data_IF_492622651246
#
_entry.id   IF_492622651246
#
_cell.length_a   1.000
_cell.length_b   1.000
_cell.length_c   1.000
_cell.angle_alpha   90.00
_cell.angle_beta   90.00
_cell.angle_gamma   90.00
#
_symmetry.space_group_name_H-M   'P 1'
#
loop_
_entity.id
_entity.type
_entity.pdbx_description
1 polymer ?
#
# COMPACT_ATOMS: atom_id res chain seq x y z
N UNK A 1 4.96 23.95 -7.58
CA UNK A 1 4.36 24.37 -6.54
C UNK A 1 5.83 24.80 -5.76
N UNK A 2 6.70 24.07 -5.18
CA UNK A 2 7.72 24.63 -4.36
C UNK A 2 8.88 25.29 -5.67
N UNK A 3 9.54 25.29 -6.30
CA UNK A 3 9.87 26.01 -8.07
C UNK A 3 9.23 27.48 -7.92
N UNK A 4 8.36 27.13 -7.59
CA UNK A 4 7.50 28.95 -7.74
C UNK A 4 8.12 29.74 -6.35
N UNK A 5 7.80 29.13 -5.09
CA UNK A 5 8.88 29.96 -4.05
C UNK A 5 10.07 30.51 -4.12
N UNK A 6 10.98 28.89 -4.66
CA UNK A 6 12.72 29.17 -5.13
C UNK A 6 12.72 30.45 -6.01
N UNK A 7 11.76 31.09 -6.94
CA UNK A 7 12.11 31.61 -7.77
C UNK A 7 11.57 32.89 -7.75
N UNK A 8 11.21 33.25 -6.70
CA UNK A 8 10.17 34.31 -6.55
C UNK A 8 8.70 34.86 -7.01
N UNK A 9 7.94 34.09 -7.09
CA UNK A 9 6.76 33.75 -7.75
C UNK A 9 5.85 32.99 -6.65
N UNK A 10 5.49 33.48 -5.56
CA UNK A 10 4.89 32.60 -4.77
C UNK A 10 2.83 32.75 -4.78
N UNK A 11 2.90 33.47 -5.93
CA UNK A 11 1.89 33.65 -6.30
C UNK A 11 1.32 32.39 -6.74
N UNK A 12 2.19 31.94 -7.99
CA UNK A 12 1.71 30.14 -8.71
C UNK A 12 2.02 29.47 -7.06
N UNK A 13 2.37 28.90 -5.97
CA UNK A 13 2.67 27.93 -5.20
C UNK A 13 0.74 27.81 -4.75
N UNK A 14 -0.34 28.37 -4.75
CA UNK A 14 -1.29 27.60 -4.40
C UNK A 14 -2.07 27.23 -5.20
N UNK A 15 -2.02 27.47 -6.46
CA UNK A 15 -2.62 26.74 -7.81
C UNK A 15 -2.11 25.66 -8.02
N UNK A 16 -0.65 25.47 -8.15
CA UNK A 16 -0.15 23.96 -8.56
C UNK A 16 -0.33 23.59 -6.99
N UNK A 17 -0.46 23.49 -5.83
CA UNK A 17 -0.97 22.73 -4.78
C UNK A 17 -2.33 22.45 -4.78
N UNK A 18 -3.47 23.28 -5.73
CA UNK A 18 -4.53 22.84 -5.35
C UNK A 18 -4.69 22.06 -6.90
N UNK A 19 -3.68 22.21 -7.61
CA UNK A 19 -3.79 21.01 -8.96
C UNK A 19 -3.37 19.79 -8.48
N UNK A 20 -2.02 19.37 -7.84
CA UNK A 20 -1.87 18.60 -6.92
C UNK A 20 -2.76 17.30 -6.13
N UNK A 21 -3.62 18.36 -5.10
CA UNK A 21 -4.56 17.96 -4.29
C UNK A 21 -5.86 17.50 -4.59
N UNK A 22 -6.20 17.21 -6.11
CA UNK A 22 -7.14 16.91 -6.92
C UNK A 22 -6.48 15.70 -6.98
N UNK A 23 -5.61 14.90 -7.04
CA UNK A 23 -5.03 13.63 -6.78
C UNK A 23 -4.69 13.46 -5.29
N UNK A 24 -5.75 12.48 -4.72
CA UNK A 24 -6.06 12.78 -3.03
C UNK A 24 -5.69 11.22 -3.01
N UNK A 25 -5.34 10.50 -3.46
CA UNK A 25 -4.56 9.08 -3.18
C UNK A 25 -3.27 9.12 -3.35
N UNK A 26 -2.51 10.00 -4.05
CA UNK A 26 -1.00 9.87 -4.61
C UNK A 26 -0.03 10.45 -3.40
N UNK A 27 1.08 10.33 -3.39
CA UNK A 27 2.27 10.94 -2.60
C UNK A 27 2.20 12.18 -2.38
N UNK A 28 1.77 13.25 -3.14
CA UNK A 28 2.34 14.48 -3.67
C UNK A 28 0.97 15.42 -3.30
N UNK A 29 -0.32 14.43 -3.50
CA UNK A 29 -1.65 15.05 -3.64
C UNK A 29 -1.87 14.94 -2.50
N UNK A 30 -1.75 14.25 -0.84
CA UNK A 30 -2.22 13.95 0.12
C UNK A 30 -1.46 14.93 0.90
N UNK A 31 0.38 15.22 -0.10
CA UNK A 31 1.09 16.32 1.23
C UNK A 31 0.09 17.59 0.75
N UNK A 32 -0.28 17.90 -0.68
CA UNK A 32 -0.86 19.45 -0.72
C UNK A 32 -2.26 19.42 -0.14
N UNK A 33 -3.32 18.25 -0.01
CA UNK A 33 -4.02 18.40 0.97
C UNK A 33 -3.54 18.68 2.46
N UNK A 34 -2.72 18.27 2.90
CA UNK A 34 -2.22 18.15 4.37
C UNK A 34 -2.14 19.83 4.40
N UNK A 35 -1.08 20.44 3.33
CA UNK A 35 -0.55 21.76 3.63
C UNK A 35 -1.38 22.70 3.98
N UNK A 36 -2.44 22.44 2.23
CA UNK A 36 -3.99 23.38 2.14
C UNK A 36 -5.01 23.17 3.39
N UNK A 37 -4.70 22.67 4.26
CA UNK A 37 -5.89 21.92 5.76
C UNK A 37 -7.14 21.72 4.58
N UNK A 38 -6.70 20.72 3.97
CA UNK A 38 -7.82 20.25 3.52
C UNK A 38 -8.15 18.95 3.73
N UNK A 39 -9.69 18.46 4.07
CA UNK A 39 -9.65 16.87 4.37
C UNK A 39 -9.31 16.21 3.32
N UNK A 40 -8.69 14.73 3.92
CA UNK A 40 -8.59 13.74 2.82
C UNK A 40 -9.58 13.16 2.16
N UNK A 41 -10.55 13.25 2.74
CA UNK A 41 -11.39 13.25 1.53
C UNK A 41 -11.43 11.33 1.14
N UNK A 42 -11.31 10.79 2.31
CA UNK A 42 -11.60 8.79 2.20
C UNK A 42 -12.71 8.54 1.54
N UNK A 43 -13.44 7.42 0.67
CA UNK A 43 -14.41 7.14 1.34
C UNK A 43 -14.55 5.69 1.76
N UNK A 44 -14.24 5.86 3.15
CA UNK A 44 -14.85 4.57 4.07
C UNK A 44 -16.08 3.62 3.86
N UNK A 45 -16.97 4.45 3.31
CA UNK A 45 -18.44 3.81 3.62
C UNK A 45 -18.54 2.67 2.26
N UNK A 46 -19.09 1.59 2.82
CA UNK A 46 -19.21 0.30 1.45
C UNK A 46 -20.53 0.67 0.60
N UNK A 47 -19.93 0.66 -0.67
CA UNK A 47 -21.28 0.61 -1.26
C UNK A 47 -21.66 -0.42 -1.26
N UNK A 48 -22.96 -0.40 -0.84
CA UNK A 48 -24.12 -1.82 -1.04
C UNK A 48 -24.79 -1.88 -2.55
N UNK A 49 -24.21 -2.92 -3.44
CA UNK A 49 -24.99 -3.36 -4.82
C UNK A 49 -26.08 -3.46 -4.68
N UNK A 50 -27.00 -2.75 -5.92
CA UNK A 50 -28.64 -2.86 -5.79
C UNK A 50 -28.92 -4.34 -6.10
N UNK A 51 -30.06 -4.83 -6.08
CA UNK A 51 -30.04 -6.56 -6.39
C UNK A 51 -29.71 -6.50 -8.16
N UNK A 52 -30.07 -5.72 -9.05
CA UNK A 52 -30.15 -5.62 -10.45
C UNK A 52 -28.27 -5.66 -10.45
N UNK A 53 -27.49 -5.37 -9.81
CA UNK A 53 -26.02 -5.25 -10.38
C UNK A 53 -25.78 -7.02 -9.98
N UNK A 54 -26.20 -7.76 -9.34
CA UNK A 54 -25.87 -9.15 -8.49
C UNK A 54 -25.77 -9.69 -9.67
N UNK A 55 -26.93 -9.78 -10.57
CA UNK A 55 -26.89 -10.26 -11.66
C UNK A 55 -26.68 -10.32 -13.31
N UNK A 56 -26.29 -9.01 -13.54
CA UNK A 56 -24.99 -9.03 -14.91
C UNK A 56 -23.66 -9.61 -15.09
N UNK A 57 -23.13 -10.10 -14.38
CA UNK A 57 -22.29 -11.40 -14.37
C UNK A 57 -22.76 -12.66 -15.03
N UNK A 58 -23.95 -12.90 -14.83
CA UNK A 58 -24.63 -14.54 -15.40
C UNK A 58 -24.96 -14.03 -16.70
N UNK A 59 -25.09 -13.19 -16.97
CA UNK A 59 -25.25 -12.39 -18.32
C UNK A 59 -24.22 -12.77 -19.58
N UNK A 60 -23.13 -13.33 -19.40
CA UNK A 60 -22.36 -13.84 -19.59
C UNK A 60 -21.53 -15.11 -19.35
N UNK A 61 -20.95 -15.74 -20.05
CA UNK A 61 -20.66 -17.37 -20.16
C UNK A 61 -20.02 -17.44 -18.88
N UNK A 62 -18.86 -16.37 -19.06
CA UNK A 62 -17.49 -16.53 -18.06
C UNK A 62 -17.86 -16.33 -16.80
N UNK A 63 -18.94 -15.37 -16.32
CA UNK A 63 -19.64 -14.47 -15.23
C UNK A 63 -20.89 -15.94 -14.69
N UNK A 64 -21.25 -16.61 -15.60
CA UNK A 64 -22.13 -17.73 -15.03
C UNK A 64 -21.15 -18.91 -14.73
N UNK A 65 -19.95 -19.16 -15.24
CA UNK A 65 -18.95 -20.00 -14.80
C UNK A 65 -18.14 -19.51 -13.06
N UNK A 66 -18.23 -18.14 -13.31
CA UNK A 66 -17.29 -17.52 -12.16
C UNK A 66 -18.18 -17.99 -10.97
N UNK A 67 -19.53 -17.90 -10.96
CA UNK A 67 -20.66 -17.66 -10.45
C UNK A 67 -20.77 -19.07 -9.70
N UNK A 68 -20.88 -20.53 -10.46
CA UNK A 68 -20.88 -21.43 -10.56
C UNK A 68 -20.15 -22.09 -9.82
N UNK A 69 -18.50 -22.05 -9.94
CA UNK A 69 -17.19 -22.34 -9.45
C UNK A 69 -16.99 -21.40 -8.02
N UNK A 70 -17.60 -20.26 -7.64
CA UNK A 70 -17.80 -20.30 -6.21
C UNK A 70 -18.82 -20.48 -5.50
N UNK A 71 -19.86 -21.10 -6.12
CA UNK A 71 -20.81 -21.89 -5.30
C UNK A 71 -20.36 -23.21 -4.55
N UNK A 72 -19.28 -23.75 -5.30
CA UNK A 72 -18.53 -25.07 -5.48
C UNK A 72 -17.08 -24.97 -4.56
N UNK A 73 -16.97 -23.42 -4.10
CA UNK A 73 -15.13 -23.06 -3.54
C UNK A 73 -14.44 -23.18 -4.37
N UNK A 74 -14.61 -23.16 -5.57
CA UNK A 74 -13.51 -23.17 -6.02
C UNK A 74 -12.61 -21.82 -6.83
N UNK A 75 -12.37 -20.96 -5.75
CA UNK A 75 -12.03 -19.57 -5.57
C UNK A 75 -11.03 -19.20 -6.60
N UNK A 76 -10.15 -20.06 -6.64
CA UNK A 76 -8.84 -19.60 -7.62
C UNK A 76 -9.13 -19.76 -8.75
N UNK A 77 -10.42 -20.45 -9.65
CA UNK A 77 -10.59 -20.73 -11.15
C UNK A 77 -12.00 -19.98 -11.00
N UNK A 78 -12.76 -19.22 -10.13
CA UNK A 78 -13.64 -18.62 -9.64
C UNK A 78 -13.06 -17.08 -10.53
N UNK A 79 -12.02 -16.72 -9.62
CA UNK A 79 -11.01 -15.56 -10.23
C UNK A 79 -10.41 -15.18 -11.52
N UNK A 80 -10.25 -16.26 -12.33
CA UNK A 80 -9.62 -16.73 -13.17
C UNK A 80 -10.60 -16.23 -14.36
N UNK A 81 -12.03 -16.91 -14.34
CA UNK A 81 -13.16 -16.38 -15.02
C UNK A 81 -13.39 -15.15 -14.63
N UNK A 82 -13.48 -14.63 -13.68
CA UNK A 82 -13.65 -12.92 -13.71
C UNK A 82 -12.83 -12.13 -14.13
N UNK A 83 -11.28 -12.57 -14.08
CA UNK A 83 -9.88 -11.71 -14.56
C UNK A 83 -10.55 -11.85 -16.44
N UNK A 84 -11.27 -12.54 -16.69
CA UNK A 84 -11.42 -12.60 -18.85
C UNK A 84 -12.62 -11.78 -18.76
N UNK A 85 -13.27 -12.16 -17.84
CA UNK A 85 -14.51 -10.24 -18.13
C UNK A 85 -13.50 -8.97 -18.04
N UNK A 86 -12.72 -8.85 -17.29
CA UNK A 86 -11.91 -7.60 -17.55
C UNK A 86 -11.99 -6.78 -18.78
N UNK A 87 -11.92 -6.97 -20.23
CA UNK A 87 -12.14 -6.34 -20.91
C UNK A 87 -12.98 -5.96 -21.46
N UNK A 88 -14.52 -6.32 -21.08
CA UNK A 88 -15.66 -6.23 -20.83
C UNK A 88 -16.40 -5.23 -19.87
N UNK A 89 -16.15 -5.36 -19.09
CA UNK A 89 -15.71 -4.59 -17.95
C UNK A 89 -15.14 -3.11 -17.88
N UNK A 90 -14.41 -2.67 -18.86
CA UNK A 90 -13.81 -1.45 -19.59
C UNK A 90 -15.06 -0.67 -19.70
N UNK A 91 -15.37 0.35 -19.56
CA UNK A 91 -16.27 1.63 -19.88
C UNK A 91 -17.52 1.28 -19.79
N UNK A 92 -17.92 -0.08 -18.45
CA UNK A 92 -19.06 -0.84 -17.98
C UNK A 92 -19.20 -0.79 -16.78
N UNK A 93 -19.97 0.33 -16.07
CA UNK A 93 -20.60 0.59 -14.82
C UNK A 93 -20.95 -0.79 -14.15
N UNK A 94 -21.86 -0.96 -15.10
CA UNK A 94 -22.70 -2.51 -14.30
C UNK A 94 -22.16 -3.88 -14.10
N UNK A 95 -21.11 -4.12 -14.99
CA UNK A 95 -20.42 -5.38 -15.41
C UNK A 95 -18.97 -5.13 -13.96
N UNK A 96 -18.69 -4.07 -13.84
CA UNK A 96 -17.31 -3.58 -13.02
C UNK A 96 -18.23 -3.57 -11.74
N UNK A 97 -19.33 -2.78 -11.47
CA UNK A 97 -19.51 -3.11 -10.10
C UNK A 97 -20.39 -4.36 -9.93
N UNK A 98 -20.68 -5.32 -10.58
CA UNK A 98 -20.56 -6.66 -10.27
C UNK A 98 -19.74 -7.85 -10.16
N UNK A 99 -18.47 -7.37 -11.09
CA UNK A 99 -17.81 -8.16 -10.73
C UNK A 99 -16.69 -7.67 -9.34
N UNK A 100 -16.94 -6.37 -9.02
CA UNK A 100 -16.59 -5.73 -7.75
C UNK A 100 -17.31 -6.62 -6.73
N UNK A 101 -18.62 -6.99 -6.60
CA UNK A 101 -19.54 -7.80 -5.99
C UNK A 101 -19.81 -9.61 -5.56
N UNK A 102 -19.25 -9.88 -6.65
CA UNK A 102 -18.42 -10.93 -6.88
C UNK A 102 -17.04 -11.49 -6.15
N UNK A 103 -16.73 -10.16 -6.42
CA UNK A 103 -14.84 -10.31 -5.80
C UNK A 103 -14.88 -10.45 -3.94
N UNK A 104 -15.27 -9.86 -3.57
CA UNK A 104 -16.09 -9.02 -2.45
C UNK A 104 -16.54 -10.69 -1.47
N UNK A 105 -17.69 -10.92 -2.01
CA UNK A 105 -18.40 -12.23 -1.64
C UNK A 105 -17.26 -13.58 -1.97
N UNK A 106 -16.58 -13.24 -2.74
CA UNK A 106 -15.99 -14.65 -2.46
C UNK A 106 -14.48 -14.40 -1.56
N UNK A 107 -14.48 -13.16 -0.90
CA UNK A 107 -13.29 -13.08 -0.28
C UNK A 107 -11.64 -12.78 -1.34
N UNK A 108 -12.29 -12.30 -2.44
CA UNK A 108 -10.92 -12.38 -3.33
C UNK A 108 -10.80 -10.70 -3.16
N UNK A 109 -9.58 -10.48 -2.20
CA UNK A 109 -9.46 -9.23 -1.57
C UNK A 109 -8.50 -8.28 -2.63
N UNK A 110 -7.41 -9.07 -3.63
CA UNK A 110 -6.58 -8.36 -4.67
C UNK A 110 -7.43 -8.01 -5.71
N UNK A 111 -8.45 -9.25 -6.16
CA UNK A 111 -9.44 -8.31 -7.89
C UNK A 111 -10.45 -8.01 -7.16
N UNK A 112 -11.10 -7.75 -5.70
CA UNK A 112 -11.84 -6.59 -5.26
C UNK A 112 -11.04 -5.56 -5.77
N UNK A 113 -9.72 -4.88 -5.19
CA UNK A 113 -9.20 -3.81 -5.15
C UNK A 113 -9.25 -3.45 -6.21
N UNK A 114 -8.53 -4.51 -7.67
CA UNK A 114 -8.41 -3.90 -9.20
C UNK A 114 -9.93 -3.62 -9.53
N UNK A 115 -10.65 -4.12 -9.10
CA UNK A 115 -11.82 -3.85 -10.32
C UNK A 115 -12.59 -2.89 -9.17
N UNK A 116 -12.41 -2.56 -8.35
CA UNK A 116 -12.49 -1.38 -7.81
C UNK A 116 -11.94 0.23 -8.12
N UNK A 117 -10.75 -0.25 -8.56
CA UNK A 117 -10.34 1.04 -9.12
C UNK A 117 -10.25 0.84 -10.56
N UNK A 118 -10.98 -0.15 -11.28
CA UNK A 118 -11.60 -0.18 -12.98
C UNK A 118 -12.85 0.53 -12.48
N UNK A 119 -13.76 0.36 -11.45
CA UNK A 119 -15.55 0.34 -11.21
C UNK A 119 -15.41 2.34 -11.17
N UNK A 120 -14.40 2.96 -10.58
CA UNK A 120 -14.01 4.01 -9.86
C UNK A 120 -13.40 4.67 -11.14
N UNK A 121 -13.09 4.32 -12.17
CA UNK A 121 -12.39 4.74 -13.53
C UNK A 121 -13.44 4.96 -14.11
N UNK A 122 -14.67 3.87 -14.39
CA UNK A 122 -16.33 3.91 -15.21
C UNK A 122 -16.89 4.75 -14.88
N UNK A 123 -17.30 5.18 -13.54
CA UNK A 123 -18.20 6.05 -12.77
C UNK A 123 -17.89 7.38 -11.98
N UNK A 124 -16.15 7.56 -11.69
CA UNK A 124 -15.70 8.71 -11.23
C UNK A 124 -16.02 8.38 -9.49
N UNK A 125 -16.95 7.25 -9.33
CA UNK A 125 -16.98 7.36 -7.93
C UNK A 125 -16.04 6.34 -7.05
N UNK A 126 -15.57 7.51 -5.87
CA UNK A 126 -14.52 7.02 -5.02
C UNK A 126 -14.93 5.41 -4.53
N UNK A 127 -13.93 5.02 -4.50
CA UNK A 127 -14.19 3.16 -3.79
C UNK A 127 -12.88 2.65 -2.49
N UNK A 128 -12.84 4.11 -1.86
CA UNK A 128 -11.41 3.25 -0.75
C UNK A 128 -11.69 2.35 -0.44
N UNK A 129 -12.91 2.38 0.15
CA UNK A 129 -13.36 0.74 0.95
C UNK A 129 -12.69 -0.56 0.61
N UNK A 130 -12.42 -0.50 -0.94
CA UNK A 130 -12.03 -1.59 -1.53
C UNK A 130 -10.69 -1.95 -1.80
N UNK A 131 -10.34 -0.30 -2.42
CA UNK A 131 -9.28 -0.22 -2.81
C UNK A 131 -7.93 -0.32 -2.04
N UNK A 132 -8.03 -0.11 -0.73
CA UNK A 132 -7.58 -0.48 0.40
C UNK A 132 -7.76 -1.22 1.80
N UNK A 133 -8.10 -2.69 1.09
CA UNK A 133 -8.36 -3.87 2.36
C UNK A 133 -7.71 -3.71 3.38
N UNK A 134 -8.70 -4.36 4.58
CA UNK A 134 -8.67 -4.06 6.23
C UNK A 134 -8.53 -5.51 6.47
N UNK A 135 -7.74 -6.13 6.01
CA UNK A 135 -7.52 -7.58 6.37
C UNK A 135 -6.66 -7.52 8.11
N UNK A 136 -7.05 -8.25 8.74
CA UNK A 136 -6.61 -8.68 10.51
C UNK A 136 -4.86 -8.62 10.08
N UNK A 137 -4.03 -8.15 10.37
CA UNK A 137 -3.25 -7.88 10.94
C UNK A 137 -2.19 -8.18 11.67
N UNK A 138 -1.39 -9.52 12.25
CA UNK A 138 -1.18 -10.08 13.41
C UNK A 138 0.26 -10.50 13.61
N UNK A 139 1.56 -9.47 13.69
CA UNK A 139 2.12 -9.72 13.79
C UNK A 139 2.33 -11.02 15.13
N UNK A 140 3.76 -11.82 14.87
CA UNK A 140 4.12 -12.62 16.04
C UNK A 140 3.68 -12.26 17.28
N UNK A 141 4.19 -11.01 17.69
CA UNK A 141 4.71 -10.59 19.09
C UNK A 141 3.90 -9.28 19.04
N UNK A 142 3.18 -8.96 18.30
CA UNK A 142 2.69 -7.47 18.37
C UNK A 142 3.11 -6.56 17.38
N UNK A 143 2.81 -5.42 17.52
CA UNK A 143 3.52 -4.23 16.23
C UNK A 143 4.11 -3.77 17.45
N UNK A 144 5.33 -3.27 16.55
CA UNK A 144 6.73 -2.46 16.95
C UNK A 144 7.03 -1.87 16.00
N UNK A 145 6.17 -1.32 15.12
CA UNK A 145 5.88 -0.50 14.11
C UNK A 145 4.86 -0.21 13.35
N UNK A 146 4.96 1.25 13.35
CA UNK A 146 3.18 2.19 13.04
C UNK A 146 2.67 0.59 12.22
N UNK A 147 1.37 0.60 12.61
CA UNK A 147 0.56 -0.34 12.02
C UNK A 147 0.33 0.28 10.47
N UNK A 148 -0.11 1.32 10.53
CA UNK A 148 -0.16 1.98 9.33
C UNK A 148 0.82 1.86 7.49
N UNK A 149 2.27 1.85 8.60
CA UNK A 149 3.47 1.50 8.01
C UNK A 149 3.27 0.41 7.17
N UNK A 150 2.87 -1.28 8.14
CA UNK A 150 2.85 -2.29 8.03
C UNK A 150 2.03 -2.72 6.68
N UNK A 151 0.62 -1.72 6.79
CA UNK A 151 -0.28 -2.06 5.82
C UNK A 151 -0.14 -1.17 4.68
N UNK A 152 0.76 -0.25 4.73
CA UNK A 152 1.02 0.07 3.05
C UNK A 152 2.36 -0.46 2.65
N UNK A 153 3.03 -1.58 3.07
CA UNK A 153 4.04 -2.11 2.79
C UNK A 153 3.33 -3.38 2.13
N UNK A 154 2.51 -4.07 3.37
CA UNK A 154 1.70 -5.36 2.57
C UNK A 154 0.81 -5.27 1.73
N UNK A 155 0.42 -3.72 1.63
CA UNK A 155 -0.25 -3.47 -0.04
C UNK A 155 0.47 -3.56 -0.93
N UNK A 156 1.72 -2.90 -0.96
CA UNK A 156 2.54 -2.46 -2.05
C UNK A 156 3.07 -3.65 -2.00
N UNK A 157 3.87 -4.24 -1.60
CA UNK A 157 4.95 -5.81 -1.79
C UNK A 157 3.78 -7.19 -2.79
N UNK A 158 3.05 -7.26 -1.83
CA UNK A 158 1.87 -8.55 -2.08
C UNK A 158 0.16 -8.37 -2.32
N UNK A 159 0.00 -7.12 -1.94
CA UNK A 159 -1.55 -6.96 -2.01
C UNK A 159 -2.14 -7.73 -0.74
N UNK A 160 -1.57 -8.13 0.11
CA UNK A 160 -1.96 -8.28 1.03
C UNK A 160 -2.06 -10.51 0.94
N UNK A 161 -1.36 -10.90 -0.36
CA UNK A 161 -1.46 -12.03 -0.80
C UNK A 161 0.04 -12.82 -0.20
N UNK A 162 -0.25 -13.81 1.25
CA UNK A 162 0.64 -14.52 1.72
C UNK A 162 1.22 -15.27 1.12
N UNK A 163 0.72 -15.83 -0.26
CA UNK A 163 1.33 -16.80 -0.98
C UNK A 163 2.27 -15.97 -2.26
N UNK A 164 2.31 -14.95 -2.15
CA UNK A 164 3.06 -13.99 -3.31
C UNK A 164 4.78 -14.56 -3.37
N UNK A 165 5.04 -14.64 -3.98
CA UNK A 165 6.69 -15.11 -4.69
C UNK A 165 6.58 -14.74 -6.01
N UNK A 166 7.65 -13.40 -5.62
CA UNK A 166 8.36 -12.61 -6.68
C UNK A 166 9.29 -13.25 -7.56
N UNK A 167 9.64 -12.68 -8.97
CA UNK A 167 10.38 -14.20 -10.14
C UNK A 167 11.68 -13.49 -9.15
N UNK A 168 12.10 -12.63 -8.26
CA UNK A 168 13.81 -12.93 -7.67
C UNK A 168 13.04 -14.13 -6.37
N UNK A 169 12.14 -14.27 -6.26
CA UNK A 169 12.15 -15.19 -5.08
C UNK A 169 11.71 -14.60 -3.29
N UNK A 170 10.94 -13.47 -4.02
CA UNK A 170 10.78 -12.89 -2.85
C UNK A 170 9.40 -13.23 -2.04
N UNK A 171 9.17 -13.87 -1.21
CA UNK A 171 8.36 -14.14 -0.65
C UNK A 171 7.01 -13.79 0.78
N UNK A 172 6.07 -14.30 0.46
CA UNK A 172 4.51 -14.14 1.20
C UNK A 172 4.29 -12.46 1.72
N UNK A 173 4.17 -12.34 2.71
CA UNK A 173 3.20 -10.64 2.74
C UNK A 173 3.99 -9.97 2.43
N UNK A 174 4.99 -9.72 3.26
CA UNK A 174 6.33 -8.54 3.10
C UNK A 174 7.29 -9.04 2.24
N UNK A 175 7.12 -9.74 1.06
CA UNK A 175 8.28 -10.28 0.28
C UNK A 175 9.43 -10.18 0.44
N UNK A 176 9.69 -11.02 1.56
CA UNK A 176 11.35 -11.27 2.81
C UNK A 176 11.86 -12.10 1.50
N UNK A 177 13.06 -11.62 1.15
CA UNK A 177 14.29 -12.50 0.47
C UNK A 177 14.46 -13.18 1.30
N UNK A 178 14.91 -14.71 1.43
CA UNK A 178 15.37 -15.79 1.85
C UNK A 178 16.41 -15.56 2.34
N UNK A 179 17.42 -14.67 1.49
CA UNK A 179 18.67 -14.37 2.37
C UNK A 179 18.68 -13.35 3.34
N UNK A 180 17.63 -11.94 3.37
CA UNK A 180 17.42 -11.19 4.26
C UNK A 180 16.90 -12.11 5.30
N UNK A 181 16.06 -12.53 5.52
CA UNK A 181 15.44 -13.74 6.54
C UNK A 181 16.12 -14.72 7.18
N UNK A 182 17.27 -15.38 6.63
CA UNK A 182 18.49 -15.78 7.08
C UNK A 182 19.85 -15.34 7.84
N UNK A 183 19.69 -13.69 7.55
CA UNK A 183 20.46 -12.91 7.76
C UNK A 183 20.19 -12.26 9.40
N UNK A 184 18.44 -11.50 9.32
CA UNK A 184 17.93 -11.76 10.46
C UNK A 184 17.86 -12.34 11.64
N UNK A 185 17.63 -13.55 11.09
CA UNK A 185 17.57 -14.57 12.01
C UNK A 185 19.08 -15.29 12.56
N UNK A 186 20.32 -14.80 11.74
CA UNK A 186 21.33 -15.05 12.37
C UNK A 186 22.25 -16.20 11.89
N UNK A 187 21.32 -17.00 10.98
CA UNK A 187 21.44 -18.40 10.34
C UNK A 187 22.67 -17.97 8.65
N UNK A 188 23.34 -19.08 8.87
CA UNK A 188 23.99 -19.50 7.46
C UNK A 188 23.56 -19.82 6.44
N UNK A 189 21.63 -20.09 6.29
CA UNK A 189 20.75 -19.80 5.25
C UNK A 189 19.85 -20.54 5.68
N UNK A 190 18.52 -20.33 4.87
CA UNK A 190 17.27 -20.52 5.23
C UNK A 190 17.00 -22.20 5.10
N UNK A 191 16.60 -22.93 6.21
CA UNK A 191 16.09 -24.22 5.93
C UNK A 191 14.90 -24.05 4.99
N UNK A 192 14.56 -25.47 4.44
CA UNK A 192 13.63 -25.68 3.56
C UNK A 192 11.98 -25.47 3.91
N UNK A 193 12.16 -25.41 5.28
CA UNK A 193 10.99 -25.62 6.79
C UNK A 193 10.73 -24.24 6.98
N UNK A 194 12.34 -23.46 7.13
CA UNK A 194 11.97 -21.91 7.49
C UNK A 194 12.19 -20.95 6.26
N UNK A 195 12.05 -20.91 4.94
CA UNK A 195 11.49 -20.94 3.66
C UNK A 195 9.79 -20.77 3.67
N UNK A 196 9.10 -22.12 3.73
CA UNK A 196 7.68 -22.12 4.08
C UNK A 196 7.26 -21.26 4.77
N UNK A 197 7.97 -21.08 6.03
CA UNK A 197 7.35 -20.65 7.48
C UNK A 197 7.33 -18.87 6.36
N UNK A 198 7.90 -18.22 5.43
CA UNK A 198 7.82 -16.93 4.97
C UNK A 198 6.56 -17.01 4.52
N UNK A 199 5.80 -17.87 3.95
CA UNK A 199 4.39 -17.72 3.55
C UNK A 199 3.47 -17.52 5.18
N UNK A 200 3.66 -17.70 6.27
CA UNK A 200 2.87 -17.52 7.24
C UNK A 200 2.73 -15.84 7.49
N UNK A 201 1.67 -15.65 7.42
CA UNK A 201 1.61 -13.81 7.83
C UNK A 201 2.43 -13.46 9.16
N UNK A 202 2.03 -14.15 10.08
CA UNK A 202 2.14 -13.42 11.08
C UNK A 202 4.31 -13.19 11.37
N UNK A 203 4.83 -14.27 10.86
CA UNK A 203 6.21 -14.53 10.79
C UNK A 203 6.45 -13.30 9.52
N UNK A 204 6.11 -13.33 8.81
CA UNK A 204 6.25 -12.72 7.68
C UNK A 204 6.23 -11.07 8.03
N UNK A 205 5.25 -10.65 8.55
CA UNK A 205 4.99 -9.13 9.63
C UNK A 205 6.07 -9.15 10.67
N UNK A 206 6.19 -10.21 11.23
CA UNK A 206 7.59 -9.81 12.08
C UNK A 206 8.90 -10.07 11.92
N UNK A 207 9.34 -10.94 10.88
CA UNK A 207 10.94 -10.26 10.38
C UNK A 207 10.75 -8.83 9.51
N UNK A 208 9.31 -8.74 8.83
CA UNK A 208 9.58 -7.07 8.09
C UNK A 208 9.64 -6.33 8.99
N UNK A 209 9.02 -6.70 10.56
CA UNK A 209 9.41 -5.21 11.67
C UNK A 209 10.78 -5.38 12.19
N UNK A 210 11.45 -6.58 12.10
CA UNK A 210 12.98 -6.86 12.94
C UNK A 210 13.67 -6.03 11.27
N UNK A 211 13.66 -6.72 10.08
CA UNK A 211 14.44 -5.99 9.48
C UNK A 211 14.04 -4.40 8.96
N UNK A 212 13.28 -3.69 9.44
CA UNK A 212 12.89 -2.78 9.35
C UNK A 212 13.72 -1.47 10.08
N UNK A 213 13.65 -2.39 11.35
CA UNK A 213 14.36 -1.76 13.04
C UNK A 213 15.88 -1.63 12.44
N UNK A 214 16.60 -3.50 11.48
CA UNK A 214 17.63 -3.65 11.47
C UNK A 214 18.36 -1.90 10.24
N UNK A 215 17.30 -1.99 9.42
CA UNK A 215 17.95 -0.38 8.65
C UNK A 215 17.78 0.81 8.92
N UNK A 216 17.13 0.78 10.02
CA UNK A 216 17.59 2.41 10.54
C UNK A 216 18.74 2.45 11.81
N UNK A 217 19.38 1.37 12.12
CA UNK A 217 20.58 1.47 12.73
C UNK A 217 21.68 1.61 11.50
N UNK A 218 21.53 1.66 10.47
CA UNK A 218 22.44 2.28 9.24
C UNK A 218 22.81 3.23 9.40
N UNK A 219 24.27 3.70 8.96
CA UNK A 219 24.10 4.92 9.49
C UNK A 219 24.02 5.98 7.75
N UNK A 220 24.34 5.33 6.63
CA UNK A 220 23.28 5.93 5.33
C UNK A 220 22.13 6.00 5.92
N UNK A 221 21.13 5.46 6.36
CA UNK A 221 19.45 5.79 6.87
C UNK A 221 19.52 6.53 7.79
N UNK A 222 19.99 6.19 8.51
CA UNK A 222 20.22 7.53 10.16
C UNK A 222 18.68 7.56 10.62
N UNK A 223 17.72 6.71 10.58
CA UNK A 223 16.86 6.79 10.86
C UNK A 223 15.64 7.19 10.22
N UNK A 224 16.15 7.82 8.67
CA UNK A 224 15.41 8.65 8.03
C UNK A 224 14.33 7.86 7.27
N UNK A 225 13.04 7.63 7.39
CA UNK A 225 12.29 6.76 6.69
C UNK A 225 11.97 6.58 5.14
N UNK A 226 12.27 7.64 4.33
CA UNK A 226 12.34 7.66 3.23
C UNK A 226 13.53 6.62 2.80
N UNK A 227 14.97 6.61 3.75
CA UNK A 227 15.79 6.18 3.28
C UNK A 227 15.42 4.71 3.78
N UNK A 228 14.99 4.26 5.09
CA UNK A 228 14.54 2.96 5.65
C UNK A 228 13.77 2.40 4.07
N UNK A 229 12.98 3.20 3.67
CA UNK A 229 11.93 2.27 2.58
C UNK A 229 12.98 2.35 1.69
N UNK A 230 13.65 3.05 0.91
CA UNK A 230 14.07 3.08 0.10
C UNK A 230 15.78 1.85 0.13
N UNK A 231 15.84 1.43 1.99
CA UNK A 231 16.86 0.45 1.59
C UNK A 231 16.32 -1.17 1.86
N UNK A 232 15.10 -0.79 2.14
CA UNK A 232 13.92 -1.86 2.32
C UNK A 232 14.19 -3.00 0.63
N UNK A 233 13.36 -1.63 0.15
CA UNK A 233 13.49 -2.24 -1.48
C UNK A 233 14.38 -2.13 -2.76
N UNK A 234 15.46 -1.76 -2.21
CA UNK A 234 16.99 -1.66 -3.26
C UNK A 234 17.82 -1.91 -2.11
N UNK A 235 17.63 -2.54 -1.16
CA UNK A 235 18.93 -2.84 0.26
C UNK A 235 19.64 -1.70 0.45
N UNK A 236 20.24 -2.20 1.52
CA UNK A 236 21.12 -0.98 2.42
C UNK A 236 22.50 -0.90 1.45
N UNK A 237 23.49 -1.58 0.82
CA UNK A 237 24.44 -1.72 0.31
C UNK A 237 24.04 -0.10 -1.09
N UNK A 238 22.90 -1.00 -1.76
CA UNK A 238 23.00 -0.14 -3.22
C UNK A 238 22.61 1.86 -2.43
N UNK A 239 21.69 1.53 -1.25
CA UNK A 239 21.69 3.09 -0.71
C UNK A 239 22.67 3.43 -0.14
N UNK A 240 23.49 2.96 0.15
CA UNK A 240 24.87 3.24 0.57
C UNK A 240 25.81 3.54 -0.81
N UNK A 241 25.39 3.79 -2.21
CA UNK A 241 26.61 3.97 -3.18
C UNK A 241 25.96 5.14 -3.69
N UNK A 242 24.39 5.78 -3.74
CA UNK A 242 24.02 6.32 -4.45
C UNK A 242 23.77 7.59 -3.63
N UNK A 243 22.97 7.31 -2.19
CA UNK A 243 22.46 8.23 -1.70
C UNK A 243 23.20 9.40 -1.15
N UNK A 244 24.67 9.36 -1.03
CA UNK A 244 25.74 10.14 -0.60
C UNK A 244 25.72 11.30 -2.03
N UNK A 245 25.54 10.92 -2.84
CA UNK A 245 25.71 11.13 -4.18
C UNK A 245 24.88 12.61 -4.82
N UNK A 246 23.62 12.11 -3.77
CA UNK A 246 22.31 13.13 -3.94
C UNK A 246 22.51 14.55 -3.28
N UNK A 247 22.24 15.08 -4.24
CA UNK A 247 22.43 17.01 -4.28
C UNK A 247 21.46 17.06 -3.70
N UNK A 248 20.84 17.14 -2.64
CA UNK A 248 18.99 17.57 -1.77
C UNK A 248 18.83 18.81 -1.50
N UNK A 249 20.46 19.35 -1.25
CA UNK A 249 19.80 20.51 -0.37
C UNK A 249 19.14 20.84 0.80
N UNK A 250 19.25 19.63 1.76
CA UNK A 250 18.21 18.96 2.53
C UNK A 250 16.83 19.39 2.65
N UNK A 251 16.47 18.82 0.94
CA UNK A 251 14.65 18.77 0.92
C UNK A 251 14.58 17.45 0.91
N UNK A 252 13.50 17.00 1.16
CA UNK A 252 13.37 15.71 1.18
C UNK A 252 12.36 15.37 -0.14
N UNK A 253 11.86 16.48 -0.57
CA UNK A 253 10.84 16.21 -2.29
C UNK A 253 12.39 15.92 -3.62
N UNK A 254 12.99 16.97 -2.76
CA UNK A 254 14.58 16.86 -4.04
C UNK A 254 15.09 15.65 -3.72
N UNK A 255 15.57 14.92 -2.49
CA UNK A 255 15.81 13.33 -2.21
C UNK A 255 15.09 12.27 -3.01
N UNK A 256 13.78 12.61 -2.94
CA UNK A 256 13.14 11.61 -3.49
C UNK A 256 13.10 11.67 -4.59
N UNK A 257 13.22 12.50 -5.61
CA UNK A 257 12.94 12.74 -6.96
C UNK A 257 14.03 12.21 -7.10
N UNK A 258 15.51 12.45 -6.71
CA UNK A 258 16.78 12.36 -7.14
C UNK A 258 17.29 10.99 -6.92
N UNK A 259 16.11 10.23 -6.29
CA UNK A 259 16.64 8.64 -6.37
C UNK A 259 16.37 7.72 -7.56
N UNK A 260 17.99 7.34 -8.06
CA UNK A 260 18.24 6.80 -9.73
C UNK A 260 17.67 5.93 -9.55
N UNK A 261 17.39 4.88 -9.06
CA UNK A 261 16.16 3.44 -9.45
C UNK A 261 14.79 4.20 -9.07
N UNK A 262 13.85 3.87 -10.67
CA UNK A 262 12.63 4.43 -10.53
C UNK A 262 11.73 3.89 -10.11
N UNK A 263 12.17 2.05 -10.09
CA UNK A 263 11.32 1.49 -9.12
C UNK A 263 11.59 1.95 -7.85
N UNK A 264 12.21 2.08 -7.20
CA UNK A 264 12.65 2.56 -5.66
C UNK A 264 12.11 3.98 -5.23
N UNK A 265 11.92 4.38 -6.26
CA UNK A 265 11.15 5.85 -6.23
C UNK A 265 9.77 6.00 -6.11
N UNK A 266 9.14 5.48 -7.50
CA UNK A 266 8.06 5.31 -6.67
C UNK A 266 7.42 4.12 -5.74
N UNK A 267 8.33 2.74 -5.42
CA UNK A 267 7.91 2.31 -4.12
C UNK A 267 7.78 3.14 -2.64
N UNK A 268 8.60 4.24 -2.66
CA UNK A 268 9.04 4.94 -1.44
C UNK A 268 7.82 5.87 -1.58
N UNK A 269 7.50 6.74 -2.67
CA UNK A 269 6.01 7.73 -2.91
C UNK A 269 4.72 6.81 -2.65
N UNK A 270 4.71 5.43 -2.74
CA UNK A 270 3.67 4.51 -2.88
C UNK A 270 3.67 4.08 -1.44
N UNK A 271 4.55 3.54 -0.59
CA UNK A 271 4.04 3.26 0.46
C UNK A 271 4.25 4.64 1.52
N UNK A 272 5.23 5.70 1.19
CA UNK A 272 3.84 6.45 1.88
C UNK A 272 2.53 7.27 1.85
N UNK A 273 2.49 7.23 0.81
CA UNK A 273 0.54 7.44 0.49
C UNK A 273 -0.07 6.33 1.12
N UNK A 274 0.32 5.26 1.00
CA UNK A 274 -0.57 4.08 1.20
C UNK A 274 -0.30 4.03 3.01
N UNK A 275 0.91 4.21 3.40
CA UNK A 275 0.78 4.28 5.15
C UNK A 275 -0.64 5.33 5.36
N UNK A 276 -0.32 6.69 4.81
CA UNK A 276 -1.18 7.94 5.23
C UNK A 276 -2.81 7.68 4.91
N UNK A 277 -3.15 6.63 4.06
CA UNK A 277 -4.17 6.15 3.80
C UNK A 277 -4.84 5.16 4.80
N UNK A 278 -4.34 4.50 5.42
CA UNK A 278 -4.32 3.15 6.20
C UNK A 278 -4.06 3.89 7.65
N UNK A 279 -3.36 4.89 8.17
CA UNK A 279 -3.72 5.80 9.34
C UNK A 279 -5.06 6.37 9.33
N UNK A 280 -5.60 6.56 8.24
CA UNK A 280 -6.62 7.76 8.32
C UNK A 280 -7.98 6.41 8.25
N UNK A 281 -8.10 5.50 8.00
CA UNK A 281 -8.55 3.85 7.67
C UNK A 281 -8.63 3.51 9.40
N UNK A 282 -7.53 3.84 10.23
CA UNK A 282 -7.36 3.08 11.21
C UNK A 282 -7.39 3.98 12.50
N UNK A 283 -7.69 5.45 12.15
CA UNK A 283 -7.87 6.33 12.99
C UNK A 283 -6.63 6.92 13.44
N UNK A 284 -5.45 6.41 12.83
CA UNK A 284 -4.41 6.63 13.64
C UNK A 284 -3.42 7.92 12.94
N UNK A 285 -2.68 9.12 13.90
CA UNK A 285 -2.03 9.88 13.04
C UNK A 285 -1.04 9.47 12.45
N UNK A 286 -0.56 10.59 11.12
CA UNK A 286 0.39 10.09 10.13
C UNK A 286 1.56 11.25 10.16
N UNK A 287 2.59 10.65 11.06
CA UNK A 287 3.77 11.91 11.55
C UNK A 287 4.56 12.50 10.24
N UNK A 288 4.77 11.16 9.68
CA UNK A 288 5.71 11.13 8.35
C UNK A 288 4.98 12.02 7.03
N UNK A 289 3.56 12.66 6.93
CA UNK A 289 2.64 13.19 6.29
C UNK A 289 2.81 14.24 6.68
N UNK A 290 2.87 14.71 8.15
CA UNK A 290 3.09 16.32 9.06
C UNK A 290 4.38 16.69 8.53
N UNK A 291 5.09 16.16 9.01
CA UNK A 291 6.82 16.42 8.85
C UNK A 291 7.35 17.02 7.04
N UNK A 292 6.89 15.85 6.22
CA UNK A 292 6.77 16.53 4.78
C UNK A 292 6.22 17.76 4.67
N UNK A 293 4.67 17.60 5.00
CA UNK A 293 4.24 18.64 5.24
C UNK A 293 4.48 20.04 5.70
N UNK A 294 5.49 19.75 6.51
CA UNK A 294 6.53 20.72 6.62
C UNK A 294 8.05 20.95 6.45
N UNK A 295 8.30 20.33 5.58
CA UNK A 295 9.28 20.23 4.35
C UNK A 295 10.55 19.65 5.34
N UNK A 296 10.50 18.49 5.88
CA UNK A 296 10.98 18.42 7.27
C UNK A 296 11.13 16.32 6.37
N UNK A 297 12.22 15.89 6.46
CA UNK A 297 12.98 14.45 6.42
C UNK A 297 11.88 13.69 7.55
N UNK A 298 11.19 13.00 7.55
CA UNK A 298 9.77 11.79 7.87
C UNK A 298 11.01 11.03 8.77
N UNK A 299 11.18 10.98 9.91
CA UNK A 299 11.88 9.43 11.18
C UNK A 299 10.98 8.70 11.25
N UNK A 300 12.16 7.55 11.13
CA UNK A 300 11.14 6.58 11.29
C UNK A 300 11.06 5.94 12.78
N UNK A 301 9.74 5.68 13.37
CA UNK A 301 9.84 4.98 14.91
C UNK A 301 9.16 6.48 15.59
N UNK A 302 8.96 7.42 14.77
CA UNK A 302 8.02 8.41 15.39
C UNK A 302 6.49 7.43 15.62
N UNK A 303 6.31 6.65 17.37
CA UNK A 303 4.98 6.11 17.21
C UNK A 303 4.92 6.75 18.17
N UNK A 304 3.44 6.55 18.05
CA UNK A 304 2.13 7.32 19.12
C UNK A 304 2.39 6.64 20.48
N UNK A 305 2.69 7.45 21.27
CA UNK A 305 2.27 6.95 22.97
C UNK A 305 1.48 6.11 23.19
N UNK A 306 0.39 5.81 22.19
CA UNK A 306 -0.55 5.24 22.92
C UNK A 306 -1.56 4.48 21.16
N UNK A 307 -1.26 3.30 21.47
CA UNK A 307 -1.64 2.49 21.11
C UNK A 307 -2.12 1.16 21.54
N UNK A 308 -2.70 1.37 22.78
CA UNK A 308 -3.05 -0.11 23.35
C UNK A 308 -4.74 -0.21 22.81
N UNK A 309 -4.91 -1.29 22.29
CA UNK A 309 -6.01 -2.04 21.59
C UNK A 309 -6.34 -1.42 20.18
N UNK A 310 -5.88 -1.81 19.28
CA UNK A 310 -6.85 -1.72 17.98
C UNK A 310 -8.15 -1.96 18.23
N UNK A 311 -8.92 -1.23 17.82
CA UNK A 311 -10.51 -1.66 17.89
C UNK A 311 -11.09 -2.31 16.58
N UNK A 312 -11.23 -3.37 17.37
CA UNK A 312 -12.35 -4.67 16.44
C UNK A 312 -12.89 -4.02 15.24
N UNK A 313 -12.70 -4.38 14.10
CA UNK A 313 -13.93 -3.96 12.51
C UNK A 313 -14.87 -3.89 13.27
N UNK A 314 -15.76 -3.30 13.45
CA UNK A 314 -17.40 -3.14 13.26
C UNK A 314 -17.67 -3.79 12.51
N UNK A 315 -17.86 -4.99 12.88
CA UNK A 315 -18.69 -5.70 11.77
C UNK A 315 -20.38 -5.29 11.89
N UNK A 316 -20.30 -4.82 10.54
CA UNK A 316 -21.78 -4.72 9.92
C UNK A 316 -22.33 -6.32 9.64
N UNK A 317 -23.46 -6.56 10.89
CA UNK A 317 -24.29 -7.35 10.25
C UNK A 317 -24.62 -7.49 8.92
#
# INVERSE_FOLDING_TARGET
AHSAIRTRRPQLYVPWMLQAAQEPRTFYGLIARRILGLAPGFAWEREVAGEAEGAAPAETASGWRALALLQIGQRDRAEAELRRLWPAAQGNPGLSRAMLAAAREAGLTDLAAQVAELAQSNDGRPRDYDRFPLPRLEPMTGFRVDPALLYGLALQESRFDPRAVSPAGARGLMQIMPATAAYILKETGLSGGARARLHDPSFSLELAQRYLHLLTTREVVDGDLIRVLAAYNNGPGNVGRWAPNVRHQDDPFLFVESIPVGETRAFVQRVLAYSWIYASRLGLPAPSLDALAAGQFPRFGAVLTEVAEMPAPRGGR
#
